data_IF_249493547698
#
_entry.id   IF_249493547698
#
_cell.length_a   1.000
_cell.length_b   1.000
_cell.length_c   1.000
_cell.angle_alpha   90.00
_cell.angle_beta   90.00
_cell.angle_gamma   90.00
#
_symmetry.space_group_name_H-M   'P 1'
#
loop_
_entity.id
_entity.type
_entity.pdbx_description
1 polymer ?
#
# COMPACT_ATOMS: atom_id res chain seq x y z
N UNK A 1 -5.43 3.54 -21.01
CA UNK A 1 -5.09 4.80 -21.09
C UNK A 1 -5.96 5.52 -20.76
N UNK A 2 -7.03 5.48 -19.85
CA UNK A 2 -8.47 6.40 -19.26
C UNK A 2 -7.99 6.70 -17.87
N UNK A 3 -6.15 6.46 -17.17
CA UNK A 3 -6.05 6.82 -15.96
C UNK A 3 -5.35 7.76 -16.16
N UNK A 4 -4.27 8.55 -16.73
CA UNK A 4 -3.13 9.40 -16.62
C UNK A 4 -3.79 10.60 -16.71
N UNK A 5 -5.18 11.35 -17.04
CA UNK A 5 -5.41 12.77 -16.64
C UNK A 5 -5.90 13.06 -15.33
N UNK A 6 -6.26 12.28 -14.83
CA UNK A 6 -7.31 12.10 -13.12
C UNK A 6 -6.28 11.74 -12.14
N UNK A 7 -5.65 12.24 -11.28
CA UNK A 7 -5.04 11.86 -9.90
C UNK A 7 -5.51 10.78 -9.66
N UNK A 8 -4.65 9.78 -9.39
CA UNK A 8 -5.02 7.79 -8.94
C UNK A 8 -4.59 7.48 -7.90
N UNK A 9 -5.58 7.71 -7.15
CA UNK A 9 -4.92 6.27 -5.55
C UNK A 9 -5.26 5.06 -5.97
N UNK A 10 -4.51 4.32 -5.70
CA UNK A 10 -4.93 2.97 -5.97
C UNK A 10 -4.74 1.92 -4.30
N UNK A 11 -5.48 1.33 -3.98
CA UNK A 11 -5.79 0.27 -3.04
C UNK A 11 -5.70 -0.85 -3.62
N UNK A 12 -4.91 -1.92 -3.25
CA UNK A 12 -4.64 -3.54 -3.58
C UNK A 12 -5.08 -4.49 -2.40
N UNK A 13 -6.03 -5.44 -2.53
CA UNK A 13 -5.79 -6.55 -1.17
C UNK A 13 -7.23 -6.63 -1.17
N UNK A 14 -7.10 -8.19 -0.07
CA UNK A 14 -8.32 -8.38 -0.30
C UNK A 14 -9.47 -7.22 0.68
N UNK A 15 -10.37 -7.26 0.11
CA UNK A 15 -11.81 -6.71 1.15
C UNK A 15 -11.96 -7.37 2.05
N UNK A 16 -11.64 -6.69 3.61
CA UNK A 16 -11.79 -7.45 4.69
C UNK A 16 -11.39 -5.77 5.69
N UNK A 17 -12.29 -5.91 6.55
CA UNK A 17 -12.12 -4.89 7.87
C UNK A 17 -10.76 -4.48 8.34
N UNK A 18 -9.53 -5.67 8.28
CA UNK A 18 -8.26 -5.96 8.63
C UNK A 18 -7.50 -4.97 7.47
N UNK A 19 -8.04 -4.45 6.14
CA UNK A 19 -7.21 -4.27 4.95
C UNK A 19 -7.40 -2.72 4.86
N UNK A 20 -8.71 -1.77 5.67
CA UNK A 20 -8.93 -0.36 5.49
C UNK A 20 -9.38 0.27 4.31
N UNK A 21 -10.36 -0.53 3.66
CA UNK A 21 -10.65 -0.24 2.46
C UNK A 21 -11.88 1.11 2.46
N UNK A 22 -12.20 0.84 3.95
CA UNK A 22 -13.29 1.96 4.58
C UNK A 22 -12.33 3.11 4.57
N UNK A 23 -11.24 3.03 5.01
CA UNK A 23 -10.30 4.66 5.27
C UNK A 23 -9.79 4.74 3.67
N UNK A 24 -9.68 4.10 2.69
CA UNK A 24 -9.56 4.46 1.69
C UNK A 24 -9.96 5.38 1.00
N UNK A 25 -11.78 5.30 1.20
CA UNK A 25 -13.08 5.39 0.75
C UNK A 25 -12.96 6.82 1.02
N UNK A 26 -13.03 7.32 2.57
CA UNK A 26 -13.19 8.11 3.59
C UNK A 26 -12.07 9.22 3.01
N UNK A 27 -10.75 8.52 2.77
CA UNK A 27 -8.84 9.38 2.37
C UNK A 27 -10.11 10.63 0.68
N UNK A 28 -10.75 9.67 -0.32
CA UNK A 28 -10.68 9.77 -1.41
C UNK A 28 -12.17 11.41 -1.21
N UNK A 29 -12.74 10.39 -0.16
CA UNK A 29 -14.19 12.10 0.38
C UNK A 29 -13.71 13.38 0.92
N UNK A 30 -12.50 13.03 1.48
CA UNK A 30 -11.66 13.78 2.16
C UNK A 30 -10.78 15.28 1.42
N UNK A 31 -10.07 14.43 0.63
CA UNK A 31 -9.03 15.12 -0.72
C UNK A 31 -10.33 16.52 -1.62
N UNK A 32 -9.93 17.91 -1.06
CA UNK A 32 -10.24 18.46 -2.07
C UNK A 32 -9.91 18.94 -3.77
N UNK A 33 -10.21 17.23 -4.40
CA UNK A 33 -9.63 16.96 -5.54
C UNK A 33 -10.96 16.34 -6.06
N UNK A 34 -11.70 17.05 -6.83
CA UNK A 34 -12.96 16.47 -7.45
C UNK A 34 -12.63 15.31 -9.01
N UNK A 35 -11.54 15.45 -9.65
CA UNK A 35 -11.76 14.58 -10.49
C UNK A 35 -10.22 13.79 -9.90
N UNK A 36 -9.90 13.17 -8.46
CA UNK A 36 -9.13 12.47 -8.47
C UNK A 36 -10.13 10.83 -7.96
N UNK A 37 -9.54 10.07 -8.45
CA UNK A 37 -9.95 8.88 -8.46
C UNK A 37 -9.63 7.80 -7.56
N UNK A 38 -9.69 6.30 -7.11
CA UNK A 38 -9.81 5.31 -6.79
C UNK A 38 -10.05 4.29 -7.00
N UNK A 39 -8.90 3.37 -7.42
CA UNK A 39 -8.70 2.50 -7.87
C UNK A 39 -8.79 1.38 -6.82
N UNK A 40 -9.30 -0.08 -6.90
CA UNK A 40 -9.45 -0.85 -5.93
C UNK A 40 -9.41 -2.24 -6.61
N UNK A 41 -8.09 -3.09 -6.38
CA UNK A 41 -8.23 -4.30 -6.90
C UNK A 41 -7.82 -4.84 -5.71
N UNK A 42 -8.80 -5.94 -5.94
CA UNK A 42 -9.14 -6.83 -5.14
C UNK A 42 -10.15 -7.39 -5.12
N UNK A 43 -11.06 -8.55 -4.28
CA UNK A 43 -11.82 -9.04 -4.08
C UNK A 43 -12.48 -9.45 -2.32
N UNK A 44 -13.66 -9.58 -1.98
CA UNK A 44 -14.52 -9.93 -0.86
C UNK A 44 -14.32 -11.25 -0.50
N UNK A 45 -13.32 -11.50 1.15
CA UNK A 45 -12.96 -12.66 1.17
C UNK A 45 -13.81 -13.34 2.28
N UNK A 46 -14.50 -14.42 1.90
CA UNK A 46 -16.02 -14.91 3.54
C UNK A 46 -16.48 -13.87 3.88
N UNK A 47 -17.80 -14.33 4.67
CA UNK A 47 -18.89 -13.10 5.33
C UNK A 47 -18.38 -11.62 5.56
N UNK A 48 -16.67 -12.04 5.94
CA UNK A 48 -16.57 -10.66 7.16
C UNK A 48 -16.77 -9.70 5.81
N UNK A 49 -15.37 -10.25 4.41
CA UNK A 49 -14.94 -9.50 3.39
C UNK A 49 -16.65 -8.98 2.41
N UNK A 50 -17.91 -9.92 2.55
CA UNK A 50 -19.01 -9.87 1.77
C UNK A 50 -20.00 -8.36 2.86
N UNK A 51 -19.81 -8.29 4.56
CA UNK A 51 -19.89 -7.23 4.88
C UNK A 51 -19.38 -6.04 4.91
N UNK A 52 -17.92 -5.99 4.82
CA UNK A 52 -17.05 -4.82 4.00
C UNK A 52 -17.61 -4.45 3.06
N UNK A 53 -17.40 -5.00 2.01
CA UNK A 53 -18.44 -4.23 0.69
C UNK A 53 -19.22 -3.93 0.61
N UNK A 54 -20.25 -4.62 1.51
CA UNK A 54 -21.46 -3.85 1.59
C UNK A 54 -21.66 -2.14 2.74
N UNK A 55 -20.65 -1.93 3.58
CA UNK A 55 -20.51 -1.28 4.57
C UNK A 55 -19.67 -0.20 3.17
N UNK A 56 -18.70 -0.49 2.51
CA UNK A 56 -18.06 0.18 1.79
C UNK A 56 -18.80 0.72 0.60
N UNK A 57 -19.29 0.21 0.02
CA UNK A 57 -20.75 0.99 -0.54
C UNK A 57 -21.22 1.91 -0.12
N UNK A 58 -21.68 1.16 0.86
CA UNK A 58 -22.40 2.22 1.58
C UNK A 58 -21.93 3.78 1.93
N UNK A 59 -20.72 3.70 1.95
CA UNK A 59 -19.55 4.99 2.03
C UNK A 59 -19.75 5.74 1.09
N UNK A 60 -19.49 4.87 0.09
CA UNK A 60 -19.27 5.27 -1.46
C UNK A 60 -20.36 6.43 -1.87
N UNK A 61 -21.87 5.45 -1.51
CA UNK A 61 -23.44 6.23 -1.65
C UNK A 61 -23.04 7.52 -0.70
N UNK A 62 -23.30 7.55 0.20
CA UNK A 62 -22.98 8.47 1.19
C UNK A 62 -22.33 9.75 0.85
N UNK A 63 -21.18 9.45 0.14
CA UNK A 63 -19.99 10.65 0.17
C UNK A 63 -19.86 10.99 -1.26
N UNK A 64 -20.98 10.34 -2.09
CA UNK A 64 -21.26 10.21 -3.65
C UNK A 64 -20.04 9.87 -4.38
N UNK A 65 -19.62 9.09 -4.34
CA UNK A 65 -18.30 8.90 -4.80
C UNK A 65 -18.23 7.76 -5.47
N UNK A 66 -19.78 7.84 -6.57
CA UNK A 66 -19.63 6.36 -7.58
C UNK A 66 -19.30 6.33 -8.77
N UNK A 67 -18.71 7.59 -9.08
CA UNK A 67 -18.09 7.69 -10.76
C UNK A 67 -16.69 7.96 -10.24
N UNK A 68 -16.18 8.08 -9.00
CA UNK A 68 -14.76 8.24 -8.24
C UNK A 68 -13.99 6.87 -7.88
N UNK A 69 -15.23 5.97 -7.38
CA UNK A 69 -14.40 4.32 -7.08
C UNK A 69 -14.72 3.27 -8.03
N UNK A 70 -13.90 2.71 -8.55
CA UNK A 70 -13.31 2.06 -9.51
C UNK A 70 -12.89 0.74 -8.73
N UNK A 71 -13.86 -0.58 -9.25
CA UNK A 71 -13.54 -1.83 -8.58
C UNK A 71 -13.49 -2.91 -9.23
N UNK A 72 -12.09 -3.76 -9.34
CA UNK A 72 -11.75 -4.55 -10.45
C UNK A 72 -11.08 -5.76 -10.00
N UNK A 73 -11.43 -6.87 -10.21
CA UNK A 73 -11.57 -8.35 -8.98
C UNK A 73 -10.26 -8.39 -8.85
N UNK A 74 -10.02 -9.60 -8.24
CA UNK A 74 -8.29 -10.31 -7.85
C UNK A 74 -7.32 -10.40 -9.64
N UNK A 75 -6.37 -9.49 -9.32
CA UNK A 75 -5.28 -9.48 -10.42
C UNK A 75 -4.25 -10.72 -10.41
N UNK A 76 -4.12 -11.44 -11.30
CA UNK A 76 -2.86 -12.23 -11.26
C UNK A 76 -1.32 -11.31 -10.65
N UNK A 77 -0.55 -11.78 -9.98
CA UNK A 77 0.63 -10.79 -9.59
C UNK A 77 1.26 -10.31 -10.64
N UNK A 78 1.27 -11.03 -12.05
CA UNK A 78 2.17 -10.29 -12.97
C UNK A 78 1.49 -8.68 -13.51
N UNK A 79 0.40 -9.00 -13.19
CA UNK A 79 -0.43 -7.65 -13.84
C UNK A 79 -0.49 -6.51 -12.71
N UNK A 80 -0.14 -6.73 -11.97
CA UNK A 80 -0.42 -6.13 -10.48
C UNK A 80 0.58 -4.55 -10.60
N UNK A 81 1.63 -5.26 -10.99
CA UNK A 81 2.62 -4.09 -11.54
C UNK A 81 2.01 -2.83 -12.56
N UNK A 82 1.20 -3.13 -13.23
CA UNK A 82 0.48 -2.52 -14.31
C UNK A 82 -0.55 -1.08 -13.45
N UNK A 83 -1.10 -1.98 -12.41
CA UNK A 83 -1.65 -1.19 -11.72
C UNK A 83 -0.92 -0.04 -10.71
N UNK A 84 0.02 -0.85 -10.16
CA UNK A 84 0.83 -0.01 -9.40
C UNK A 84 1.57 1.37 -10.35
N UNK A 85 1.95 1.05 -11.22
CA UNK A 85 2.81 2.21 -12.32
C UNK A 85 1.79 3.03 -12.97
N UNK A 86 0.22 2.81 -12.60
CA UNK A 86 -1.28 3.93 -13.52
C UNK A 86 -1.01 4.56 -11.71
N UNK A 87 -0.67 4.13 -11.10
CA UNK A 87 -1.56 5.29 -9.46
C UNK A 87 -0.04 5.99 -9.39
N UNK A 88 -0.72 7.20 -8.83
CA UNK A 88 0.15 8.52 -8.23
C UNK A 88 0.37 8.25 -6.95
N UNK A 89 -0.43 7.33 -6.26
CA UNK A 89 0.24 7.15 -4.30
C UNK A 89 -0.75 5.71 -4.24
N UNK A 90 -0.25 5.03 -3.60
CA UNK A 90 -1.08 3.71 -3.13
C UNK A 90 -1.12 4.30 -1.01
N UNK A 91 -2.14 3.30 -1.35
CA UNK A 91 -3.04 3.09 0.31
C UNK A 91 -2.96 2.26 0.67
N UNK A 92 -2.40 1.92 2.11
CA UNK A 92 -2.20 0.82 3.06
C UNK A 92 -2.51 1.22 4.12
N UNK A 93 -4.04 1.85 4.43
CA UNK A 93 -4.76 1.68 5.76
C UNK A 93 -5.09 0.72 6.64
N UNK A 94 -4.05 -0.64 6.38
CA UNK A 94 -4.02 -1.84 7.48
C UNK A 94 -4.37 -1.52 8.65
N UNK A 95 -5.00 -1.91 9.59
CA UNK A 95 -5.25 -2.40 11.06
C UNK A 95 -3.79 -2.83 11.62
N UNK A 96 -3.71 -4.15 10.73
CA UNK A 96 -2.46 -5.25 11.41
C UNK A 96 -2.14 -5.32 9.97
N UNK A 97 -0.72 -5.10 9.85
CA UNK A 97 0.63 -5.83 8.77
C UNK A 97 1.17 -6.37 9.02
N UNK A 98 1.88 -7.55 9.02
CA UNK A 98 2.88 -8.42 9.37
C UNK A 98 4.36 -8.61 8.54
N UNK A 99 3.87 -7.75 7.38
CA UNK A 99 5.23 -7.08 6.49
C UNK A 99 4.80 -6.42 5.57
N UNK A 100 3.80 -6.17 4.74
CA UNK A 100 3.59 -5.32 3.97
C UNK A 100 3.73 -5.18 2.59
N UNK A 101 3.25 -6.82 1.53
CA UNK A 101 3.73 -7.19 0.48
C UNK A 101 3.39 -5.79 -0.86
N UNK A 102 2.10 -5.39 -0.18
CA UNK A 102 1.21 -4.21 -0.91
C UNK A 102 2.22 -2.97 -1.30
N UNK A 103 2.62 -2.80 0.02
CA UNK A 103 3.52 -1.24 0.34
C UNK A 103 4.85 -1.60 -0.41
N UNK A 104 5.76 -3.13 -0.33
CA UNK A 104 7.13 -3.28 -0.95
C UNK A 104 6.83 -3.43 -2.87
N UNK A 105 5.10 -4.11 -3.02
CA UNK A 105 5.15 -4.12 -4.62
C UNK A 105 5.21 -2.54 -5.14
N UNK A 106 4.17 -1.57 -4.59
CA UNK A 106 4.07 -0.18 -4.96
C UNK A 106 6.08 0.38 -4.65
N UNK A 107 6.23 0.27 -3.79
CA UNK A 107 7.61 0.74 -3.36
C UNK A 107 8.56 0.22 -4.78
N UNK A 108 8.65 -0.98 -5.09
CA UNK A 108 9.45 -1.49 -6.20
C UNK A 108 9.20 -1.23 -7.37
N UNK A 109 7.84 -1.05 -7.75
CA UNK A 109 7.42 -0.02 -8.43
C UNK A 109 7.61 1.72 -8.65
N UNK A 110 7.99 2.06 -8.01
CA UNK A 110 8.47 3.71 -7.67
C UNK A 110 7.19 4.35 -7.51
N UNK A 111 6.08 3.98 -6.95
CA UNK A 111 5.38 4.85 -6.16
C UNK A 111 5.00 4.90 -5.05
N UNK A 112 5.31 6.39 -4.64
CA UNK A 112 5.20 6.62 -3.49
C UNK A 112 3.47 5.90 -2.56
N UNK A 113 3.98 5.56 -0.87
CA UNK A 113 2.81 4.90 -0.19
C UNK A 113 2.30 6.05 0.67
N UNK A 114 1.15 6.28 0.74
CA UNK A 114 0.63 6.51 2.29
C UNK A 114 0.24 5.31 3.04
N UNK A 115 0.65 4.85 4.22
CA UNK A 115 0.29 3.79 5.07
C UNK A 115 -0.03 3.72 6.26
N UNK A 116 -0.70 2.93 7.61
CA UNK A 116 -1.05 2.79 8.55
C UNK A 116 0.40 2.75 9.48
N UNK A 117 1.15 3.44 10.08
CA UNK A 117 2.24 2.42 11.15
C UNK A 117 1.94 1.72 12.09
N UNK A 118 2.16 0.51 11.66
CA UNK A 118 1.56 -0.90 11.97
C UNK A 118 2.86 -1.92 11.56
N UNK A 119 2.91 -2.53 12.25
CA UNK A 119 3.99 -3.88 12.63
C UNK A 119 4.71 -3.60 10.96
N UNK A 120 5.11 -4.53 9.85
CA UNK A 120 5.65 -4.48 9.39
C UNK A 120 5.93 -3.15 7.95
N UNK A 121 4.83 -2.79 8.45
CA UNK A 121 5.02 -0.92 7.13
C UNK A 121 6.09 0.02 8.07
N UNK A 122 6.38 -0.48 9.73
CA UNK A 122 7.11 0.47 9.91
C UNK A 122 8.35 0.36 9.92
N UNK A 123 9.07 -0.82 9.00
CA UNK A 123 10.25 -1.48 8.51
C UNK A 123 10.85 -1.39 7.36
N UNK A 124 9.21 -1.05 6.29
CA UNK A 124 8.90 -1.02 4.75
C UNK A 124 9.26 0.38 4.15
N UNK A 125 8.60 1.30 5.12
CA UNK A 125 8.67 2.68 4.83
C UNK A 125 9.42 3.50 5.75
N UNK A 126 10.44 4.53 5.65
CA UNK A 126 10.67 5.60 6.43
C UNK A 126 9.75 7.49 5.73
N UNK A 127 9.06 7.45 6.84
CA UNK A 127 8.57 8.51 7.00
C UNK A 127 9.19 9.71 6.29
N UNK A 128 8.21 10.17 5.18
CA UNK A 128 8.99 11.57 4.93
C UNK A 128 10.02 11.26 3.77
N UNK A 129 10.59 10.02 3.66
CA UNK A 129 11.64 9.85 2.13
C UNK A 129 11.21 8.74 1.41
N UNK A 130 10.60 7.54 1.74
CA UNK A 130 9.93 6.41 1.23
C UNK A 130 8.87 6.24 0.96
N UNK A 131 7.62 6.66 1.55
CA UNK A 131 6.90 6.96 2.01
C UNK A 131 5.79 8.09 2.92
N UNK A 132 4.77 8.07 3.60
CA UNK A 132 4.04 8.75 4.78
C UNK A 132 3.51 7.40 5.64
N UNK A 133 4.05 7.56 6.88
CA UNK A 133 3.37 6.29 7.90
C UNK A 133 2.26 7.53 8.64
N UNK A 134 1.33 7.00 8.55
CA UNK A 134 0.08 8.02 9.32
C UNK A 134 -0.26 7.06 10.92
N UNK A 135 0.16 7.28 12.44
CA UNK A 135 -0.10 7.00 13.35
C UNK A 135 -1.08 5.92 13.31
N UNK A 136 -2.53 7.09 13.23
CA UNK A 136 -3.71 5.81 13.17
C UNK A 136 -4.29 5.82 11.91
N UNK A 137 -6.05 5.32 11.86
CA UNK A 137 -6.69 5.17 10.48
C UNK A 137 -7.37 6.21 10.51
N UNK A 138 -6.68 7.14 10.56
CA UNK A 138 -7.61 8.92 10.08
C UNK A 138 -7.33 9.07 8.81
N UNK A 139 -8.73 9.17 8.14
CA UNK A 139 -8.84 9.41 6.99
C UNK A 139 -8.17 11.08 6.27
N UNK A 140 -8.54 11.57 7.41
CA UNK A 140 -8.26 13.23 7.73
C UNK A 140 -6.44 13.48 7.33
N UNK A 141 -6.00 12.55 8.28
CA UNK A 141 -4.33 12.80 8.07
C UNK A 141 -3.57 11.64 6.59
N UNK A 142 -4.72 10.81 6.19
CA UNK A 142 -4.24 10.08 4.94
C UNK A 142 -4.19 10.81 3.75
N UNK A 143 -5.38 11.79 3.72
CA UNK A 143 -5.88 12.70 2.68
C UNK A 143 -4.96 13.88 2.49
N UNK A 144 -4.61 14.30 3.66
CA UNK A 144 -3.34 15.24 4.14
C UNK A 144 -2.02 14.85 3.28
N UNK A 145 -1.57 13.91 3.92
CA UNK A 145 -0.42 13.32 2.86
C UNK A 145 -0.53 13.09 1.51
N UNK A 146 -1.61 12.08 1.02
CA UNK A 146 -1.60 12.28 -0.53
C UNK A 146 -2.10 13.50 -0.93
N UNK A 147 -2.85 14.81 -0.45
CA UNK A 147 -3.26 15.66 -1.18
C UNK A 147 -1.30 16.35 -1.66
N UNK A 148 -0.18 16.23 -0.39
CA UNK A 148 0.81 16.59 -0.66
C UNK A 148 1.64 16.01 -1.95
N UNK A 149 1.42 14.83 -1.82
CA UNK A 149 1.78 13.82 -3.17
C UNK A 149 1.56 14.46 -4.52
N UNK A 150 0.02 14.16 -4.72
CA UNK A 150 -0.74 14.51 -5.88
C UNK A 150 -0.28 16.32 -6.14
N UNK A 151 -0.22 17.49 -5.31
CA UNK A 151 -0.17 18.67 -5.58
C UNK A 151 1.35 19.19 -5.94
N UNK A 152 2.56 17.98 -5.34
CA UNK A 152 4.12 18.16 -5.87
C UNK A 152 4.80 17.23 -6.61
N UNK A 153 4.78 17.25 -7.55
CA UNK A 153 5.18 15.72 -8.56
C UNK A 153 6.45 15.84 -8.58
N UNK A 154 7.16 16.45 -7.85
CA UNK A 154 8.86 16.15 -7.89
C UNK A 154 8.78 15.65 -6.73
N UNK A 155 8.41 15.74 -5.49
CA UNK A 155 8.33 14.97 -4.11
C UNK A 155 7.89 13.81 -4.46
N UNK A 156 6.64 13.66 -5.37
CA UNK A 156 6.75 12.46 -5.56
C UNK A 156 7.12 11.27 -6.47
N UNK A 157 7.98 11.79 -7.26
CA UNK A 157 8.90 11.45 -8.13
C UNK A 157 9.76 10.46 -7.27
N UNK A 158 10.69 12.16 -6.43
CA UNK A 158 11.81 11.28 -5.41
C UNK A 158 11.44 10.52 -4.42
N UNK A 159 10.08 10.81 -3.99
CA UNK A 159 10.14 9.59 -2.98
C UNK A 159 9.64 8.79 -3.48
N UNK A 160 9.36 8.36 -4.43
CA UNK A 160 8.74 6.52 -5.45
C UNK A 160 10.22 6.24 -5.06
N UNK A 161 11.04 7.18 -6.28
CA UNK A 161 12.41 6.96 -6.78
C UNK A 161 13.35 6.08 -5.33
N UNK A 162 13.00 6.80 -3.89
CA UNK A 162 14.05 6.21 -2.74
C UNK A 162 13.01 4.87 -2.14
N UNK A 163 12.11 4.86 -2.30
CA UNK A 163 11.15 3.73 -2.38
C UNK A 163 11.47 2.53 -3.01
N UNK A 164 11.82 2.68 -4.61
CA UNK A 164 12.17 1.74 -5.30
C UNK A 164 13.76 1.60 -5.01
N UNK A 165 14.88 2.02 -4.78
CA UNK A 165 16.20 2.06 -3.90
C UNK A 165 15.71 0.91 -3.32
N UNK A 166 15.34 1.34 -1.81
CA UNK A 166 15.06 0.65 -0.50
C UNK A 166 14.50 -0.73 -0.65
N UNK A 167 13.55 -0.75 -1.81
CA UNK A 167 12.91 -2.18 -2.09
C UNK A 167 14.11 -3.20 -2.13
N UNK A 168 15.06 -2.77 -3.35
CA UNK A 168 16.08 -3.79 -3.81
C UNK A 168 16.09 -4.75 -2.50
N UNK A 169 16.64 -4.46 -1.66
CA UNK A 169 16.83 -4.82 0.19
C UNK A 169 16.19 -5.90 0.22
N UNK A 170 15.23 -5.98 0.14
CA UNK A 170 13.45 -7.14 -0.18
C UNK A 170 13.49 -8.16 -1.07
N UNK A 171 14.69 -8.56 -1.61
CA UNK A 171 14.90 -9.09 -2.90
C UNK A 171 14.69 -10.68 -2.39
N UNK A 172 13.99 -11.57 -3.21
CA UNK A 172 14.33 -13.18 -2.56
C UNK A 172 15.54 -13.90 -2.24
N UNK A 173 16.59 -12.74 -3.10
CA UNK A 173 17.97 -13.35 -3.38
C UNK A 173 18.60 -12.54 -1.92
N UNK A 174 18.12 -11.75 -1.32
CA UNK A 174 18.50 -10.73 -0.15
C UNK A 174 18.35 -11.42 1.13
N UNK A 175 16.91 -12.08 0.90
CA UNK A 175 16.40 -12.68 2.23
C UNK A 175 17.01 -14.06 2.19
N UNK A 176 17.22 -14.83 0.89
CA UNK A 176 18.28 -16.82 1.19
C UNK A 176 19.21 -16.30 1.40
N UNK A 177 20.17 -14.95 0.96
CA UNK A 177 21.55 -14.71 1.55
C UNK A 177 21.60 -14.61 3.34
N UNK A 178 20.24 -13.73 3.89
CA UNK A 178 19.95 -13.97 5.25
C UNK A 178 20.27 -15.06 5.58
N UNK A 179 18.99 -15.98 5.49
CA UNK A 179 18.95 -17.24 5.68
C UNK A 179 19.46 -17.85 5.88
N UNK A 180 20.57 -18.09 4.91
CA UNK A 180 21.83 -19.31 4.90
C UNK A 180 23.01 -18.57 6.08
N UNK A 181 23.20 -17.41 5.91
CA UNK A 181 24.39 -16.75 6.89
C UNK A 181 23.89 -17.54 8.31
N UNK A 182 22.11 -17.28 8.81
CA UNK A 182 22.31 -17.81 10.06
C UNK A 182 22.37 -18.95 10.12
N UNK A 183 21.90 -19.88 9.23
CA UNK A 183 22.02 -21.31 9.61
C UNK A 183 23.80 -21.84 9.31
N UNK A 184 24.83 -20.97 8.52
CA UNK A 184 25.90 -21.14 8.98
C UNK A 184 25.98 -20.84 10.22
N UNK A 185 25.76 -20.04 10.87
CA UNK A 185 26.43 -19.07 12.31
C UNK A 185 25.50 -20.14 13.41
N UNK A 186 24.77 -21.07 13.40
CA UNK A 186 24.43 -21.95 14.09
C UNK A 186 24.71 -23.30 13.85
N UNK A 187 25.35 -23.58 12.59
CA UNK A 187 26.17 -24.89 12.35
C UNK A 187 27.86 -25.01 12.99
N UNK A 188 28.03 -23.60 12.95
CA UNK A 188 29.44 -23.35 13.40
C UNK A 188 29.85 -23.50 14.94
N UNK A 189 28.50 -23.49 15.61
CA UNK A 189 28.27 -23.19 16.83
C UNK A 189 27.93 -24.60 17.50
N UNK A 190 27.52 -24.96 16.90
CA UNK A 190 26.95 -26.48 16.96
C UNK A 190 28.75 -27.66 17.61
N UNK A 191 29.39 -26.88 16.19
CA UNK A 191 30.49 -27.60 16.55
C UNK A 191 31.28 -27.60 17.61
N UNK A 192 31.54 -26.53 18.01
CA UNK A 192 32.44 -25.68 18.95
C UNK A 192 31.63 -26.24 20.40
N UNK A 193 30.15 -26.42 20.48
CA UNK A 193 29.82 -26.78 21.58
C UNK A 193 30.26 -28.46 22.22
N UNK A 194 30.31 -29.26 21.09
CA UNK A 194 30.34 -30.51 21.06
C UNK A 194 32.13 -30.89 21.66
N UNK A 195 33.22 -29.91 21.57
CA UNK A 195 34.80 -30.53 22.08
C UNK A 195 34.84 -30.03 22.93
#
# INVERSE_FOLDING_TARGET
MLFRSNPTLLFVGRIQPLKGLDVAVQTLAALDMPDAQLIVVGGASGTEGENEMRRVKGLITEHKLERRVHFFEPQPHHLLSTFYRAADVVLVPSRSESFGLVALEASASGVPVVATGVGGLLNLIEHGRTGYLVPARDPNQFASFTARLLNDPLLALSMGTAAAERAKSYSWKAAAAKASRVYSELYVRDLVACT
#
